data_IF_851628595167
#
_entry.id   IF_851628595167
#
_cell.length_a   1.000
_cell.length_b   1.000
_cell.length_c   1.000
_cell.angle_alpha   90.00
_cell.angle_beta   90.00
_cell.angle_gamma   90.00
#
_symmetry.space_group_name_H-M   'P 1'
#
loop_
_entity.id
_entity.type
_entity.pdbx_description
1 polymer ?
#
# COMPACT_ATOMS: atom_id res chain seq x y z
N UNK A 1 3.46 18.26 -23.04
CA UNK A 1 2.79 19.08 -21.81
C UNK A 1 3.00 20.84 -21.61
N UNK A 2 2.56 21.60 -21.76
CA UNK A 2 2.73 23.20 -21.59
C UNK A 2 2.70 23.93 -20.21
N UNK A 3 3.46 23.56 -19.57
CA UNK A 3 3.54 23.47 -17.73
C UNK A 3 3.62 24.94 -17.55
N UNK A 4 3.20 25.97 -18.00
CA UNK A 4 2.65 27.21 -18.16
C UNK A 4 1.34 27.38 -17.38
N UNK A 5 0.54 26.41 -17.60
CA UNK A 5 -0.76 26.60 -16.70
C UNK A 5 -0.45 26.03 -15.14
N UNK A 6 0.54 25.33 -14.78
CA UNK A 6 1.39 25.20 -13.15
C UNK A 6 2.30 25.85 -13.11
N UNK A 7 1.78 27.23 -13.32
CA UNK A 7 2.54 28.38 -12.56
C UNK A 7 1.98 28.89 -11.60
N UNK A 8 0.51 28.86 -11.43
CA UNK A 8 -0.14 29.63 -10.27
C UNK A 8 -1.32 29.26 -9.29
N UNK A 9 -0.57 27.61 -9.13
CA UNK A 9 -1.64 26.77 -8.26
C UNK A 9 -0.51 25.93 -7.70
N UNK A 10 -0.67 26.52 -6.38
CA UNK A 10 0.68 26.17 -5.85
C UNK A 10 0.71 24.70 -4.62
N UNK A 11 -0.20 23.96 -4.97
CA UNK A 11 -0.26 22.63 -4.10
C UNK A 11 -0.09 21.36 -5.58
N UNK A 12 0.72 20.73 -5.71
CA UNK A 12 0.77 20.15 -7.03
C UNK A 12 0.66 18.95 -7.11
N UNK A 13 1.06 18.08 -6.06
CA UNK A 13 0.54 16.77 -5.57
C UNK A 13 0.82 16.29 -4.37
N UNK A 14 -0.30 15.58 -3.64
CA UNK A 14 -0.32 14.93 -2.58
C UNK A 14 -0.01 13.31 -3.36
N UNK A 15 1.00 12.45 -3.12
CA UNK A 15 0.40 11.06 -3.52
C UNK A 15 0.08 10.49 -2.14
N UNK A 16 -0.41 9.58 -1.87
CA UNK A 16 -0.43 8.66 -0.98
C UNK A 16 0.28 7.19 -1.43
N UNK A 17 1.67 7.34 -0.89
CA UNK A 17 2.54 6.40 -0.94
C UNK A 17 2.59 5.30 -0.05
N UNK A 18 2.15 3.95 -0.96
CA UNK A 18 1.84 2.78 -0.30
C UNK A 18 2.94 2.31 0.01
N UNK A 19 3.97 2.29 -0.16
CA UNK A 19 5.45 1.87 0.09
C UNK A 19 5.82 1.78 1.69
N UNK A 20 6.29 0.90 2.53
CA UNK A 20 6.46 1.08 3.78
C UNK A 20 8.14 1.24 3.83
N UNK A 21 8.80 2.21 3.92
CA UNK A 21 10.54 2.88 4.23
C UNK A 21 10.65 1.94 5.17
N UNK A 22 9.95 0.91 6.16
CA UNK A 22 10.49 0.54 7.27
C UNK A 22 10.64 -0.87 6.96
N UNK A 23 10.13 -1.75 5.95
CA UNK A 23 10.25 -2.83 4.95
C UNK A 23 11.79 -2.72 3.68
N UNK A 24 11.58 -1.26 3.47
CA UNK A 24 12.65 -1.08 2.49
C UNK A 24 13.84 -1.05 3.32
N UNK A 25 13.98 -0.85 4.56
CA UNK A 25 15.17 -1.08 5.54
C UNK A 25 15.56 -2.11 5.91
N UNK A 26 14.77 -3.26 6.55
CA UNK A 26 14.30 -4.40 6.99
C UNK A 26 14.95 -5.08 6.13
N UNK A 27 14.20 -5.72 4.66
CA UNK A 27 14.62 -6.43 3.64
C UNK A 27 15.38 -6.15 2.44
N UNK A 28 17.11 -6.38 3.16
CA UNK A 28 18.44 -5.76 2.47
C UNK A 28 17.83 -6.92 1.17
N UNK A 29 17.45 -7.95 0.95
CA UNK A 29 17.14 -8.59 -0.26
C UNK A 29 16.81 -8.66 -1.28
N UNK A 30 15.68 -7.42 -1.12
CA UNK A 30 14.41 -6.57 -1.91
C UNK A 30 14.99 -5.70 -2.34
N UNK A 31 15.07 -5.43 -3.99
CA UNK A 31 15.25 -4.74 -4.27
C UNK A 31 14.23 -3.82 -5.28
N UNK A 32 13.42 -2.58 -4.60
CA UNK A 32 12.11 -2.58 -5.25
C UNK A 32 12.70 -1.33 -6.23
N UNK A 33 13.59 -0.72 -6.87
CA UNK A 33 13.99 -0.47 -8.18
C UNK A 33 14.15 -1.55 -9.10
N UNK A 34 14.44 -2.76 -9.04
CA UNK A 34 14.69 -3.91 -10.20
C UNK A 34 13.02 -4.52 -9.71
N UNK A 35 12.49 -4.80 -8.59
CA UNK A 35 10.69 -4.56 -9.07
C UNK A 35 10.41 -3.62 -9.72
N UNK A 36 10.03 -2.46 -9.56
CA UNK A 36 9.10 -1.57 -10.22
C UNK A 36 9.93 -2.37 -11.50
N UNK A 37 10.96 -2.16 -12.00
CA UNK A 37 11.64 -2.10 -13.29
C UNK A 37 10.91 -2.93 -14.05
N UNK A 38 10.98 -4.11 -13.65
CA UNK A 38 9.80 -5.82 -13.76
C UNK A 38 8.52 -5.48 -14.10
N UNK A 39 7.86 -4.81 -13.41
CA UNK A 39 6.97 -4.51 -13.64
C UNK A 39 6.17 -3.74 -14.36
N UNK A 40 7.24 -2.77 -14.64
CA UNK A 40 6.59 -1.77 -15.99
C UNK A 40 7.07 -2.68 -17.18
N UNK A 41 8.45 -3.19 -17.62
CA UNK A 41 8.51 -4.41 -18.35
C UNK A 41 7.15 -4.84 -18.66
N UNK A 42 6.83 -6.35 -17.79
CA UNK A 42 5.80 -7.01 -18.37
C UNK A 42 4.52 -6.36 -18.31
N UNK A 43 4.42 -5.36 -18.13
CA UNK A 43 3.04 -4.44 -17.85
C UNK A 43 3.17 -3.66 -19.44
N UNK A 44 4.05 -3.11 -19.86
CA UNK A 44 4.59 -2.36 -21.49
C UNK A 44 4.34 -3.82 -22.56
N UNK A 45 5.37 -5.00 -22.12
CA UNK A 45 4.86 -6.04 -23.24
C UNK A 45 3.76 -6.51 -23.53
N UNK A 46 2.78 -6.72 -21.76
CA UNK A 46 1.33 -7.10 -22.33
C UNK A 46 0.16 -6.33 -22.99
N UNK A 47 0.32 -4.66 -22.53
CA UNK A 47 -0.51 -3.60 -22.54
C UNK A 47 0.13 -2.61 -23.60
N UNK A 48 0.71 -2.77 -24.19
CA UNK A 48 1.74 -1.33 -25.28
C UNK A 48 2.11 -0.38 -24.51
N UNK A 49 1.56 0.22 -23.11
CA UNK A 49 1.86 1.16 -22.81
C UNK A 49 2.38 0.92 -21.11
N UNK A 50 2.41 2.82 -20.82
CA UNK A 50 3.02 2.43 -18.90
C UNK A 50 1.57 3.37 -18.49
N UNK A 51 0.69 3.86 -18.78
CA UNK A 51 0.22 5.37 -18.89
C UNK A 51 -1.14 4.74 -17.58
N UNK A 52 -1.66 3.51 -17.63
CA UNK A 52 -2.24 2.59 -16.93
C UNK A 52 -1.68 2.14 -15.61
N UNK A 53 -0.65 2.19 -15.44
CA UNK A 53 -0.20 0.91 -14.42
C UNK A 53 -0.10 1.88 -13.00
N UNK A 54 -0.46 1.14 -12.81
CA UNK A 54 -0.72 1.40 -10.83
C UNK A 54 -0.03 1.01 -10.12
N UNK A 55 1.30 0.98 -9.79
CA UNK A 55 2.26 0.94 -8.72
C UNK A 55 1.31 0.40 -7.57
N UNK A 56 0.65 0.88 -6.79
CA UNK A 56 -0.32 -0.10 -6.23
C UNK A 56 -1.22 -1.23 -6.08
N UNK A 57 -0.98 -1.93 -7.48
CA UNK A 57 -1.94 -2.98 -7.37
C UNK A 57 -0.74 -4.15 -7.25
N UNK A 58 0.64 -3.73 -7.80
CA UNK A 58 1.82 -4.24 -7.84
C UNK A 58 2.36 -4.97 -6.58
N UNK A 59 2.16 -3.77 -5.80
CA UNK A 59 2.59 -3.52 -3.95
C UNK A 59 1.79 -4.47 -3.00
N UNK A 60 0.06 -4.36 -3.64
CA UNK A 60 -0.50 -5.23 -2.85
C UNK A 60 -0.52 -6.83 -3.22
N UNK A 61 -0.68 -7.00 -4.31
CA UNK A 61 -0.58 -8.75 -5.12
C UNK A 61 0.90 -8.92 -4.75
N UNK A 62 2.24 -7.93 -4.56
CA UNK A 62 3.33 -8.71 -4.06
C UNK A 62 2.98 -9.27 -2.19
N UNK A 63 2.49 -8.52 -1.91
CA UNK A 63 1.93 -8.15 -0.20
C UNK A 63 0.93 -9.46 0.44
N UNK A 64 -0.18 -10.01 -0.90
CA UNK A 64 -0.66 -11.14 -0.74
C UNK A 64 -0.09 -12.36 -0.85
N UNK A 65 1.08 -12.17 -1.62
CA UNK A 65 1.90 -13.51 -1.75
C UNK A 65 2.77 -13.83 -0.97
N UNK A 66 3.55 -13.09 -0.36
CA UNK A 66 4.23 -12.90 0.87
C UNK A 66 3.69 -13.17 2.42
N UNK A 67 2.71 -12.61 2.60
CA UNK A 67 1.89 -13.30 3.50
C UNK A 67 0.93 -14.31 3.49
N UNK A 68 0.94 -15.17 2.10
CA UNK A 68 0.11 -16.90 2.04
C UNK A 68 1.40 -17.31 2.02
N UNK A 69 2.78 -16.96 1.32
CA UNK A 69 4.11 -17.84 1.60
C UNK A 69 4.25 -17.76 3.66
N UNK A 70 4.54 -16.79 3.77
CA UNK A 70 4.65 -17.29 5.58
C UNK A 70 4.15 -17.79 6.04
N UNK A 71 2.56 -17.75 5.81
CA UNK A 71 1.35 -18.58 6.32
C UNK A 71 1.52 -19.96 6.62
N UNK A 72 1.76 -19.91 5.40
CA UNK A 72 1.51 -21.44 4.44
C UNK A 72 3.21 -22.66 5.01
N UNK A 73 4.37 -21.78 4.96
CA UNK A 73 5.28 -22.09 5.76
C UNK A 73 5.38 -22.45 6.98
N UNK A 74 4.54 -21.45 7.66
CA UNK A 74 4.31 -21.61 9.07
C UNK A 74 3.64 -23.00 9.67
N UNK A 75 2.41 -23.02 8.78
CA UNK A 75 1.49 -24.17 8.98
C UNK A 75 2.47 -25.34 8.09
N UNK A 76 3.09 -25.30 7.07
CA UNK A 76 4.11 -26.54 6.51
C UNK A 76 4.79 -26.97 8.07
N UNK A 77 5.13 -26.39 8.92
CA UNK A 77 6.29 -26.94 9.81
C UNK A 77 5.55 -28.11 10.89
N UNK A 78 3.95 -27.91 11.30
CA UNK A 78 3.34 -28.23 11.88
C UNK A 78 2.19 -29.65 11.19
N UNK A 79 1.65 -28.93 10.15
CA UNK A 79 0.74 -29.70 9.50
C UNK A 79 1.15 -30.33 8.06
N UNK A 80 0.65 -31.61 7.55
CA UNK A 80 1.38 -32.35 6.36
C UNK A 80 0.20 -31.43 5.35
N UNK A 81 0.86 -30.26 4.59
CA UNK A 81 -0.17 -29.56 3.68
C UNK A 81 -0.17 -30.35 2.15
N UNK A 82 1.04 -30.95 1.84
CA UNK A 82 1.03 -31.39 -0.01
C UNK A 82 0.28 -32.47 -0.09
N UNK A 83 -0.01 -33.52 0.96
CA UNK A 83 -1.05 -35.07 0.91
C UNK A 83 -2.30 -34.72 0.55
N UNK A 84 -2.79 -33.66 0.61
CA UNK A 84 -4.65 -33.10 0.73
C UNK A 84 -5.42 -32.67 -0.52
N UNK A 85 -4.48 -32.57 -1.46
CA UNK A 85 -5.23 -31.41 -2.07
C UNK A 85 -5.57 -32.16 -2.84
N UNK A 86 -5.68 -33.13 -3.35
CA UNK A 86 -6.28 -33.97 -4.35
C UNK A 86 -7.70 -34.82 -3.57
N UNK A 87 -8.09 -34.35 -2.69
CA UNK A 87 -9.41 -34.59 -1.61
C UNK A 87 -10.56 -33.67 -2.01
N UNK A 88 -10.32 -32.53 -2.32
CA UNK A 88 -10.92 -31.33 -2.41
C UNK A 88 -12.30 -31.37 -3.47
N UNK A 89 -13.29 -30.77 -3.19
CA UNK A 89 -13.95 -30.52 -3.92
C UNK A 89 -15.47 -29.87 -4.38
N UNK A 90 -15.67 -29.16 -4.67
CA UNK A 90 -16.62 -28.33 -5.58
C UNK A 90 -18.02 -28.63 -5.63
N UNK A 91 -19.19 -28.44 -4.47
CA UNK A 91 -20.79 -28.59 -4.95
C UNK A 91 -21.16 -28.96 -6.25
N UNK A 92 -21.21 -29.89 -6.90
CA UNK A 92 -22.35 -30.28 -8.21
C UNK A 92 -23.35 -30.70 -7.79
N UNK A 93 -24.03 -30.90 -8.73
CA UNK A 93 -25.72 -31.33 -8.87
C UNK A 93 -25.71 -32.96 -8.04
N UNK A 94 -24.88 -33.90 -8.55
CA UNK A 94 -24.76 -34.85 -8.15
C UNK A 94 -23.93 -35.55 -6.70
N UNK A 95 -23.26 -34.34 -6.71
CA UNK A 95 -22.03 -34.73 -5.15
C UNK A 95 -21.78 -33.95 -4.30
N UNK A 96 -22.12 -34.00 -3.39
CA UNK A 96 -21.54 -33.03 -2.43
C UNK A 96 -20.44 -31.61 -1.96
N UNK A 97 -20.07 -30.50 -1.49
CA UNK A 97 -19.15 -30.70 -1.52
C UNK A 97 -17.88 -31.16 -0.38
N UNK A 98 -16.14 -30.88 -0.73
CA UNK A 98 -15.45 -31.78 0.31
C UNK A 98 -14.76 -30.49 0.59
N UNK A 99 -14.67 -29.66 2.30
CA UNK A 99 -13.71 -28.84 2.28
C UNK A 99 -12.73 -29.05 2.25
N UNK A 100 -11.60 -27.92 2.09
CA UNK A 100 -10.19 -28.15 2.62
C UNK A 100 -10.14 -28.43 3.99
N UNK A 101 -9.82 -29.63 4.37
CA UNK A 101 -9.31 -30.11 6.41
C UNK A 101 -8.65 -29.03 6.88
N UNK A 102 -7.41 -28.23 6.54
CA UNK A 102 -6.79 -27.27 7.14
C UNK A 102 -7.50 -25.98 6.65
N UNK A 103 -8.80 -26.29 6.18
CA UNK A 103 -8.75 -24.36 5.39
C UNK A 103 -9.05 -23.37 6.73
N UNK A 104 -9.78 -23.81 8.06
CA UNK A 104 -9.94 -23.32 8.88
C UNK A 104 -8.44 -22.72 9.55
N UNK A 105 -7.68 -23.48 9.85
CA UNK A 105 -6.20 -23.75 10.68
C UNK A 105 -5.74 -22.25 9.76
N UNK A 106 -5.88 -22.78 8.30
CA UNK A 106 -5.05 -21.49 7.85
C UNK A 106 -5.85 -20.38 7.68
N UNK A 107 -6.69 -20.43 7.33
CA UNK A 107 -7.41 -18.81 7.34
C UNK A 107 -7.33 -17.93 9.10
N UNK A 108 -7.49 -19.03 10.27
CA UNK A 108 -6.76 -18.68 11.52
C UNK A 108 -4.99 -17.94 11.50
N UNK A 109 -4.54 -19.03 10.98
CA UNK A 109 -3.02 -18.36 10.80
C UNK A 109 -2.78 -17.10 9.87
N UNK A 110 -3.51 -16.93 8.91
CA UNK A 110 -3.30 -16.01 7.96
C UNK A 110 -3.73 -15.06 8.83
N UNK A 111 -4.65 -14.94 9.57
CA UNK A 111 -5.38 -13.61 10.33
C UNK A 111 -4.62 -13.13 11.24
N UNK A 112 -4.22 -14.41 12.17
CA UNK A 112 -3.22 -14.34 13.29
C UNK A 112 -1.53 -13.77 13.13
N UNK A 113 -1.62 -13.77 11.69
CA UNK A 113 0.09 -13.72 11.14
C UNK A 113 0.36 -12.05 11.06
N UNK A 114 1.51 -11.86 12.02
CA UNK A 114 1.81 -10.57 11.87
C UNK A 114 3.10 -10.65 10.97
N UNK A 115 2.95 -9.91 9.65
CA UNK A 115 3.96 -10.31 9.02
C UNK A 115 4.11 -8.06 8.12
N UNK A 116 5.58 -7.94 8.15
CA UNK A 116 5.80 -6.74 8.09
C UNK A 116 5.70 -7.15 6.25
N UNK A 117 5.04 -6.49 5.39
CA UNK A 117 5.18 -6.42 3.92
C UNK A 117 5.66 -5.09 3.32
N UNK A 118 5.85 -4.96 1.92
CA UNK A 118 5.85 -4.14 1.02
C UNK A 118 5.13 -2.72 1.75
N UNK A 119 3.93 -3.20 1.45
CA UNK A 119 2.52 -1.75 2.51
C UNK A 119 2.62 -1.43 3.75
N UNK A 120 4.13 -2.16 4.41
CA UNK A 120 3.87 -1.78 5.54
C UNK A 120 3.12 -3.50 6.76
N UNK A 121 2.37 -3.26 7.70
CA UNK A 121 1.68 -4.38 8.38
C UNK A 121 0.86 -4.74 7.68
N UNK A 122 0.76 -6.47 7.56
CA UNK A 122 0.03 -6.92 6.87
C UNK A 122 -0.84 -7.45 7.90
N UNK A 123 -0.94 -7.37 8.94
CA UNK A 123 -1.50 -8.13 10.45
C UNK A 123 -3.07 -7.85 9.69
N UNK A 124 -4.17 -8.51 10.74
CA UNK A 124 -5.91 -8.44 10.30
C UNK A 124 -5.61 -7.18 11.21
N UNK A 125 -6.23 -6.33 11.11
CA UNK A 125 -6.80 -5.11 12.00
C UNK A 125 -7.89 -5.86 12.77
N UNK A 126 -7.58 -5.87 14.37
CA UNK A 126 -8.23 -6.54 15.32
C UNK A 126 -9.70 -6.43 15.42
N UNK A 127 -10.21 -7.17 16.40
CA UNK A 127 -12.08 -6.70 16.45
C UNK A 127 -12.18 -5.58 16.96
N UNK A 128 -11.03 -4.47 17.66
CA UNK A 128 -11.35 -3.69 18.15
C UNK A 128 -11.72 -2.43 17.68
N UNK A 129 -12.69 -1.90 17.22
CA UNK A 129 -13.49 -0.75 16.94
C UNK A 129 -12.62 0.19 17.01
N UNK A 130 -11.79 0.94 15.96
CA UNK A 130 -10.51 2.08 16.19
C UNK A 130 -9.40 1.73 15.77
N UNK A 131 -9.26 0.01 15.90
CA UNK A 131 -7.83 -0.13 15.59
C UNK A 131 -7.57 -0.33 14.35
N UNK A 132 -6.71 0.51 13.91
CA UNK A 132 -6.37 0.51 12.38
C UNK A 132 -4.80 0.05 12.42
N UNK A 133 -3.80 -0.45 11.81
CA UNK A 133 -2.29 -0.72 11.37
C UNK A 133 -1.62 -0.08 10.24
N UNK A 134 -3.06 0.84 9.02
CA UNK A 134 -2.44 1.28 7.89
C UNK A 134 -2.22 2.68 8.54
N UNK A 135 -0.97 3.37 7.56
CA UNK A 135 -0.95 4.57 7.46
C UNK A 135 -1.02 5.21 6.00
N UNK A 136 -1.26 6.05 5.63
CA UNK A 136 -1.17 7.09 3.84
C UNK A 136 -0.24 7.69 4.46
N UNK A 137 1.25 7.30 3.95
CA UNK A 137 2.20 8.92 3.79
C UNK A 137 1.55 9.93 2.45
N UNK A 138 2.21 10.97 3.14
CA UNK A 138 1.40 12.32 2.35
C UNK A 138 3.01 12.75 1.50
N UNK A 139 2.97 12.41 0.19
CA UNK A 139 4.27 13.43 -0.02
C UNK A 139 3.82 14.07 -0.60
N UNK A 140 5.36 15.52 -1.29
CA UNK A 140 5.01 16.97 -1.59
C UNK A 140 5.93 16.97 -3.06
N UNK A 141 5.63 17.30 -3.88
CA UNK A 141 6.27 17.27 -5.06
C UNK A 141 6.78 19.25 -4.49
N UNK A 142 8.00 19.60 -4.21
CA UNK A 142 8.45 20.83 -4.11
C UNK A 142 9.18 20.97 -5.38
N UNK A 143 9.55 23.55 -5.00
CA UNK A 143 9.52 23.46 -6.63
C UNK A 143 10.87 23.11 -6.86
N UNK A 144 11.80 22.45 -6.40
CA UNK A 144 12.71 21.83 -7.11
C UNK A 144 12.71 20.72 -7.82
N UNK A 145 11.28 20.39 -7.62
CA UNK A 145 11.28 19.04 -8.59
C UNK A 145 11.67 17.51 -7.64
N UNK A 146 11.42 17.98 -6.44
CA UNK A 146 12.00 16.51 -5.51
C UNK A 146 10.71 16.41 -5.01
N UNK A 147 10.32 15.41 -4.63
CA UNK A 147 9.19 14.68 -3.78
C UNK A 147 9.89 14.56 -2.14
N UNK A 148 9.15 15.22 -1.32
CA UNK A 148 9.56 15.33 -0.26
C UNK A 148 8.63 14.51 0.53
N UNK A 149 8.85 13.68 1.42
CA UNK A 149 7.57 13.00 2.67
C UNK A 149 7.73 14.04 3.77
N UNK A 150 6.14 14.23 3.46
CA UNK A 150 5.55 15.42 4.52
C UNK A 150 4.69 15.15 5.99
N UNK A 151 4.66 13.87 6.20
CA UNK A 151 3.89 13.37 6.92
C UNK A 151 3.23 12.20 6.48
N UNK A 152 2.14 11.61 7.48
CA UNK A 152 1.27 10.73 7.45
C UNK A 152 -0.03 10.84 7.77
N UNK A 153 -0.99 10.10 7.40
CA UNK A 153 -2.50 10.50 7.85
C UNK A 153 -2.69 8.78 8.28
N UNK A 154 -2.96 8.66 9.70
CA UNK A 154 -3.85 7.38 10.79
C UNK A 154 -5.34 7.42 10.75
N UNK A 155 -6.08 6.79 10.68
CA UNK A 155 -7.31 6.64 10.85
C UNK A 155 -8.11 7.17 12.19
N UNK A 156 -6.93 6.81 13.72
CA UNK A 156 -7.21 7.23 14.94
C UNK A 156 -7.00 8.46 15.26
N UNK A 157 -5.39 8.90 14.72
CA UNK A 157 -4.66 9.91 15.33
C UNK A 157 -4.28 11.11 14.35
N UNK A 158 -5.50 10.73 12.57
CA UNK A 158 -5.89 11.91 12.15
C UNK A 158 -4.23 12.44 10.94
N UNK A 159 -4.23 13.58 10.91
CA UNK A 159 -2.67 14.00 9.55
C UNK A 159 -1.51 14.34 10.68
N UNK A 160 -0.99 13.74 10.27
CA UNK A 160 0.85 13.73 10.81
C UNK A 160 1.60 14.20 10.16
N UNK A 161 1.96 15.78 10.22
CA UNK A 161 2.59 16.63 9.41
C UNK A 161 4.21 16.97 9.84
N UNK A 162 5.07 16.02 9.23
CA UNK A 162 6.80 16.17 9.46
C UNK A 162 7.00 17.40 8.57
N UNK A 163 7.28 18.54 8.43
CA UNK A 163 7.49 19.26 7.07
C UNK A 163 8.71 19.76 7.69
N UNK A 164 9.48 19.60 6.80
CA UNK A 164 11.34 20.27 6.62
C UNK A 164 11.52 21.03 5.55
N UNK A 165 12.56 21.84 5.72
CA UNK A 165 13.22 22.37 4.60
C UNK A 165 11.87 22.80 3.99
N UNK A 166 12.28 23.13 2.57
CA UNK A 166 11.17 23.74 1.66
C UNK A 166 10.17 23.41 1.81
N UNK A 167 9.57 22.28 1.99
CA UNK A 167 7.93 22.38 2.41
C UNK A 167 7.20 23.46 3.39
N UNK A 168 8.50 23.85 4.23
CA UNK A 168 7.61 24.81 5.35
C UNK A 168 8.10 26.49 4.53
N UNK A 169 8.44 26.45 3.91
CA UNK A 169 8.43 27.73 3.25
C UNK A 169 7.64 27.72 2.45
N UNK A 170 7.27 27.06 1.80
CA UNK A 170 6.42 26.49 0.59
C UNK A 170 4.66 26.97 0.86
N UNK A 171 5.07 26.42 2.46
CA UNK A 171 3.14 26.48 3.55
C UNK A 171 3.01 27.95 3.82
N UNK A 172 4.47 28.28 4.18
CA UNK A 172 4.64 29.51 5.34
C UNK A 172 4.00 31.08 4.29
N UNK A 173 5.03 30.86 2.83
CA UNK A 173 4.51 31.81 2.22
C UNK A 173 2.80 32.16 1.45
N UNK A 174 2.17 31.08 1.98
CA UNK A 174 0.50 31.01 1.29
C UNK A 174 -0.26 31.24 2.90
N UNK A 175 0.21 31.36 4.01
CA UNK A 175 -0.50 31.84 5.07
C UNK A 175 -0.60 33.96 5.43
N UNK A 176 0.05 33.93 3.92
CA UNK A 176 -0.40 35.41 4.39
C UNK A 176 -1.52 35.87 2.98
N UNK A 177 -2.60 35.17 2.93
CA UNK A 177 -4.10 35.58 1.83
C UNK A 177 -5.14 35.38 3.00
N UNK A 178 -5.75 36.65 3.30
CA UNK A 178 -7.00 37.11 4.26
C UNK A 178 -7.73 35.50 4.34
N UNK A 179 -8.35 36.04 5.97
CA UNK A 179 -9.31 35.22 6.54
C UNK A 179 -10.63 35.00 5.57
N UNK A 180 -10.80 35.38 4.19
CA UNK A 180 -12.08 35.28 3.70
C UNK A 180 -11.56 33.95 2.62
N UNK A 181 -10.92 33.51 2.71
CA UNK A 181 -10.21 31.74 1.93
C UNK A 181 -9.12 30.84 3.43
N UNK A 182 -10.76 30.67 4.17
CA UNK A 182 -10.35 29.53 4.60
C UNK A 182 -9.91 28.20 3.68
N UNK A 183 -8.80 26.99 3.81
CA UNK A 183 -8.45 26.28 2.92
C UNK A 183 -9.67 25.35 3.24
N UNK A 184 -10.87 25.12 2.57
CA UNK A 184 -11.93 23.84 2.73
C UNK A 184 -10.59 22.96 2.31
N UNK A 185 -9.99 21.90 2.74
CA UNK A 185 -9.17 20.93 2.92
C UNK A 185 -9.90 19.80 2.18
N UNK A 186 -11.04 20.19 0.86
CA UNK A 186 -11.21 18.85 -0.08
C UNK A 186 -10.32 18.08 -0.26
N UNK A 187 -10.05 17.16 0.86
CA UNK A 187 -9.30 15.87 0.32
C UNK A 187 -10.16 15.39 -0.84
N UNK A 188 -9.30 15.57 -1.81
CA UNK A 188 -10.25 15.15 -3.20
C UNK A 188 -9.34 13.44 -3.29
N UNK A 189 -10.06 12.38 -2.60
CA UNK A 189 -9.82 11.52 -3.05
C UNK A 189 -10.06 11.44 -4.28
N UNK A 190 -9.06 10.92 -4.71
CA UNK A 190 -9.06 9.98 -6.12
C UNK A 190 -9.10 8.99 -6.00
N UNK A 191 -9.70 8.12 -6.34
CA UNK A 191 -9.85 6.86 -6.07
C UNK A 191 -9.80 5.84 -7.72
#
# INVERSE_FOLDING_TARGET
MDMSLFRHNHARFISVELVSPQFLRTERRFDFEDFKAQIRSNWTFENGDTKALKMSEAVLAFDSILLAAKSLHKMAQIYPLKTEIHSIRCRSMTRGFIPYRYGRILIDTVKNNTVLGLSGDLSRVGRMFGASNFSFRINLLGFTGRIDDIGYWEPQTDVHVNMSHDSKAQIQHNVKVSDELKPHFRVSTIM
#
